data_IF_141687265639
#
_entry.id   IF_141687265639
#
_cell.length_a   1.000
_cell.length_b   1.000
_cell.length_c   1.000
_cell.angle_alpha   90.00
_cell.angle_beta   90.00
_cell.angle_gamma   90.00
#
_symmetry.space_group_name_H-M   'P 1'
#
loop_
_entity.id
_entity.type
_entity.pdbx_description
1 polymer ?
#
# COMPACT_ATOMS: atom_id res chain seq x y z
N UNK A 1 3.81 4.35 -17.82
CA UNK A 1 3.42 3.42 -16.67
C UNK A 1 3.80 3.79 -15.25
N UNK A 2 4.75 4.91 -14.71
CA UNK A 2 5.15 5.14 -13.42
C UNK A 2 4.11 6.12 -12.99
N UNK A 3 3.32 6.24 -13.65
CA UNK A 3 2.21 7.13 -13.23
C UNK A 3 1.23 6.00 -12.25
N UNK A 4 1.36 4.74 -12.33
CA UNK A 4 0.21 3.51 -12.11
C UNK A 4 1.26 3.44 -10.59
N UNK A 5 2.49 3.67 -10.49
CA UNK A 5 3.27 3.42 -9.41
C UNK A 5 2.76 3.88 -8.04
N UNK A 6 2.72 3.40 -7.04
CA UNK A 6 1.98 4.04 -5.56
C UNK A 6 3.07 3.69 -4.66
N UNK A 7 3.68 4.55 -3.76
CA UNK A 7 4.75 4.73 -3.13
C UNK A 7 4.23 4.52 -1.71
N UNK A 8 4.43 3.04 -1.15
CA UNK A 8 3.85 3.08 0.11
C UNK A 8 4.93 3.50 1.11
N UNK A 9 4.65 3.76 2.36
CA UNK A 9 5.68 3.49 3.46
C UNK A 9 5.27 2.74 4.49
N UNK A 10 6.48 1.84 4.79
CA UNK A 10 6.89 0.59 5.74
C UNK A 10 7.19 0.66 6.65
N UNK A 11 6.57 0.93 7.92
CA UNK A 11 6.87 1.34 9.07
C UNK A 11 7.21 0.56 9.96
N UNK A 12 7.96 0.41 11.11
CA UNK A 12 8.69 -0.66 11.65
C UNK A 12 8.27 0.04 12.78
N UNK A 13 7.37 -1.33 13.39
CA UNK A 13 6.75 -1.34 14.91
C UNK A 13 7.25 -2.39 15.52
N UNK A 14 7.44 -2.24 16.41
CA UNK A 14 7.84 -3.11 17.93
C UNK A 14 6.19 -3.97 18.05
N UNK A 15 6.48 -5.57 18.63
CA UNK A 15 5.20 -6.00 18.91
C UNK A 15 5.06 -5.77 20.31
N UNK A 16 4.69 -4.96 20.62
CA UNK A 16 4.60 -4.48 22.17
C UNK A 16 3.37 -3.65 22.43
N UNK A 17 3.16 -3.83 23.64
CA UNK A 17 2.09 -2.58 24.32
C UNK A 17 2.26 -1.47 23.67
N UNK A 18 1.58 -0.67 23.30
CA UNK A 18 1.93 0.69 23.18
C UNK A 18 2.72 1.12 21.63
N UNK A 19 3.46 0.20 21.26
CA UNK A 19 4.14 0.21 20.25
C UNK A 19 3.82 1.07 18.93
N UNK A 20 2.70 1.10 18.81
CA UNK A 20 2.12 1.34 17.56
C UNK A 20 1.35 2.82 17.94
N UNK A 21 0.74 2.78 18.89
CA UNK A 21 0.11 3.83 19.80
C UNK A 21 1.42 5.32 19.71
N UNK A 22 2.56 4.54 20.08
CA UNK A 22 3.74 5.51 19.53
C UNK A 22 4.09 6.23 18.35
N UNK A 23 4.11 4.94 18.21
CA UNK A 23 4.10 5.69 15.93
C UNK A 23 2.96 6.33 15.88
N UNK A 24 1.82 6.09 15.99
CA UNK A 24 0.50 6.86 15.49
C UNK A 24 0.30 8.43 16.06
N UNK A 25 1.00 8.44 17.19
CA UNK A 25 1.10 9.59 18.01
C UNK A 25 2.61 10.55 16.99
N UNK A 26 3.53 10.08 16.54
CA UNK A 26 4.92 10.59 15.89
C UNK A 26 3.91 11.03 14.40
N UNK A 27 2.87 10.54 13.82
CA UNK A 27 2.51 10.91 12.50
C UNK A 27 1.74 11.61 12.65
N UNK A 28 1.21 11.87 14.05
CA UNK A 28 0.15 13.24 14.36
C UNK A 28 0.68 14.44 14.38
N UNK A 29 1.92 14.32 15.23
CA UNK A 29 2.41 15.10 15.51
C UNK A 29 3.18 15.78 14.58
N UNK A 30 3.43 15.01 13.59
CA UNK A 30 4.56 15.60 12.34
C UNK A 30 3.67 15.91 10.90
N UNK A 31 1.82 16.01 11.40
CA UNK A 31 0.96 16.04 10.33
C UNK A 31 0.90 15.29 9.33
N UNK A 32 0.91 14.28 9.38
CA UNK A 32 1.23 13.03 8.42
C UNK A 32 -0.39 12.47 8.73
N UNK A 33 -1.19 12.51 7.50
CA UNK A 33 -2.15 12.21 7.40
C UNK A 33 -1.99 10.62 6.39
N UNK A 34 -2.66 9.63 7.00
CA UNK A 34 -2.81 8.19 6.68
C UNK A 34 -4.17 8.12 5.78
N UNK A 35 -4.01 7.87 4.23
CA UNK A 35 -5.53 7.41 3.01
C UNK A 35 -5.80 6.29 3.73
N UNK A 36 -4.63 5.11 4.26
CA UNK A 36 -4.73 3.63 3.76
C UNK A 36 -3.47 3.11 4.89
N UNK A 37 -4.19 2.39 5.73
CA UNK A 37 -3.26 1.69 6.25
C UNK A 37 -3.56 -0.42 6.85
N UNK A 38 -2.32 -0.60 6.96
CA UNK A 38 -2.27 -2.49 7.24
C UNK A 38 -1.62 -2.35 8.38
N UNK A 39 -1.55 -3.26 9.22
CA UNK A 39 -0.45 -3.53 10.17
C UNK A 39 -0.48 -4.82 9.68
N UNK A 40 0.59 -5.41 9.73
CA UNK A 40 0.99 -7.03 9.36
C UNK A 40 2.11 -7.07 10.76
N UNK A 41 1.84 -8.37 11.09
CA UNK A 41 2.83 -8.57 12.12
C UNK A 41 3.63 -9.75 11.74
N UNK A 42 5.09 -9.69 12.19
CA UNK A 42 6.12 -10.84 11.60
C UNK A 42 6.61 -11.03 13.14
N UNK A 43 6.73 -12.55 13.49
CA UNK A 43 7.20 -12.98 14.64
C UNK A 43 7.80 -11.39 15.90
N UNK A 44 8.67 -10.76 15.61
CA UNK A 44 9.14 -9.70 16.92
C UNK A 44 8.36 -8.07 16.44
N UNK A 45 8.13 -7.91 15.13
CA UNK A 45 7.62 -6.73 14.74
C UNK A 45 7.12 -7.06 14.33
N UNK A 46 6.04 -5.98 13.84
CA UNK A 46 4.54 -5.65 12.87
C UNK A 46 5.65 -4.40 11.84
N UNK A 47 4.80 -4.38 10.84
CA UNK A 47 4.83 -3.66 9.67
C UNK A 47 3.36 -2.68 9.70
N UNK A 48 3.54 -1.24 9.50
CA UNK A 48 2.52 -0.57 9.16
C UNK A 48 2.54 0.08 7.85
N UNK A 49 2.00 -0.75 6.98
CA UNK A 49 2.39 0.21 6.03
C UNK A 49 0.94 1.11 5.91
N UNK A 50 1.51 2.13 5.17
CA UNK A 50 0.41 3.88 4.79
C UNK A 50 0.97 3.88 3.35
N UNK A 51 -0.63 4.76 3.16
CA UNK A 51 -0.37 5.26 1.87
C UNK A 51 -0.42 6.91 2.55
N UNK A 52 0.02 7.62 2.43
CA UNK A 52 -0.13 9.22 2.70
C UNK A 52 0.26 10.08 1.69
N UNK A 53 0.09 11.48 1.67
CA UNK A 53 -0.07 12.34 0.19
C UNK A 53 0.98 12.75 -0.22
N UNK A 54 1.94 12.97 0.99
CA UNK A 54 4.15 13.31 0.42
C UNK A 54 4.66 12.32 1.38
N UNK A 55 4.91 11.09 0.27
CA UNK A 55 5.57 9.93 0.83
C UNK A 55 7.22 10.17 1.44
N UNK A 56 8.05 11.29 0.57
CA UNK A 56 9.27 11.74 0.82
C UNK A 56 9.15 12.50 2.03
N UNK A 57 8.28 13.37 2.11
CA UNK A 57 8.28 14.58 3.48
C UNK A 57 7.76 13.43 4.51
N UNK A 58 7.05 12.76 4.63
CA UNK A 58 6.59 11.41 5.70
C UNK A 58 7.92 11.03 5.56
N UNK A 59 8.54 10.56 5.45
CA UNK A 59 9.74 10.04 5.86
C UNK A 59 11.23 10.66 6.23
N UNK A 60 11.04 11.91 5.43
CA UNK A 60 11.86 12.81 6.20
C UNK A 60 11.64 12.52 7.96
N UNK A 61 10.49 13.37 8.06
CA UNK A 61 9.98 13.49 9.45
C UNK A 61 10.44 12.44 10.18
N UNK A 62 9.65 11.19 9.64
CA UNK A 62 9.89 9.95 10.47
C UNK A 62 10.93 9.16 10.75
N UNK A 63 12.21 9.80 9.65
CA UNK A 63 13.56 9.52 10.28
C UNK A 63 14.42 10.12 11.49
N UNK A 64 13.65 11.40 11.18
CA UNK A 64 14.23 12.39 12.00
C UNK A 64 13.76 12.18 13.53
N UNK A 65 12.65 11.79 13.44
CA UNK A 65 11.75 11.18 15.15
C UNK A 65 12.26 10.27 15.42
N UNK A 66 13.56 9.15 14.58
CA UNK A 66 13.92 8.12 14.74
C UNK A 66 13.24 6.68 14.85
N UNK A 67 12.06 6.71 13.95
CA UNK A 67 11.41 6.00 13.49
C UNK A 67 12.22 5.50 12.21
N UNK A 68 12.07 3.73 12.03
CA UNK A 68 12.69 2.96 10.69
C UNK A 68 11.33 2.77 9.79
N UNK A 69 11.75 3.55 8.36
CA UNK A 69 10.91 3.14 7.77
C UNK A 69 11.39 3.16 6.26
N UNK A 70 10.83 2.30 5.40
CA UNK A 70 11.47 2.48 4.04
C UNK A 70 10.20 2.55 2.94
N UNK A 71 10.55 3.32 1.94
CA UNK A 71 9.26 3.26 0.77
C UNK A 71 9.40 1.69 -0.13
N UNK A 72 8.02 1.82 -0.41
CA UNK A 72 7.64 0.15 -1.35
C UNK A 72 7.12 0.58 -2.43
N UNK A 73 7.08 0.10 -3.31
CA UNK A 73 6.03 0.24 -4.39
C UNK A 73 5.48 -0.21 -4.62
N UNK A 74 4.31 -0.52 -4.81
CA UNK A 74 2.75 -1.04 -5.20
C UNK A 74 2.10 -0.71 -6.04
N UNK A 75 0.86 -1.64 -6.42
CA UNK A 75 0.08 -0.98 -7.11
C UNK A 75 -1.46 -1.23 -7.02
N UNK A 76 -2.44 -0.15 -7.59
CA UNK A 76 -3.65 -0.61 -7.37
C UNK A 76 -4.54 -0.88 -8.28
N UNK A 77 -5.61 -1.12 -7.94
CA UNK A 77 -6.77 -1.77 -9.05
C UNK A 77 -8.21 -1.71 -8.22
N UNK A 78 -9.11 -0.69 -8.95
CA UNK A 78 -10.40 -0.79 -8.44
C UNK A 78 -11.11 -2.27 -8.62
N UNK A 79 -12.21 -2.33 -7.40
CA UNK A 79 -12.62 -3.64 -7.41
C UNK A 79 -14.11 -3.53 -6.87
N UNK A 80 -14.97 -4.08 -6.72
CA UNK A 80 -16.59 -3.83 -6.63
C UNK A 80 -16.97 -4.63 -5.85
N UNK A 81 -17.72 -4.49 -5.13
CA UNK A 81 -18.34 -5.53 -4.10
C UNK A 81 -19.00 -6.83 -4.96
N UNK A 82 -19.20 -7.25 -5.73
CA UNK A 82 -19.64 -8.70 -6.52
C UNK A 82 -18.60 -9.71 -6.33
N UNK A 83 -19.12 -10.74 -6.31
CA UNK A 83 -18.53 -12.45 -6.22
C UNK A 83 -17.31 -11.80 -7.31
N UNK A 84 -16.10 -12.30 -6.83
CA UNK A 84 -15.45 -12.66 -8.45
C UNK A 84 -14.39 -11.36 -8.66
N UNK A 85 -15.03 -10.11 -8.22
CA UNK A 85 -14.34 -9.21 -8.35
C UNK A 85 -12.68 -9.46 -8.45
N UNK A 86 -12.08 -9.34 -6.86
CA UNK A 86 -10.91 -9.75 -6.71
C UNK A 86 -10.30 -11.01 -7.73
N UNK A 87 -11.10 -11.80 -7.81
CA UNK A 87 -10.67 -13.10 -8.45
C UNK A 87 -10.11 -12.70 -9.90
N UNK A 88 -10.79 -11.47 -10.93
CA UNK A 88 -10.35 -11.07 -12.10
C UNK A 88 -8.79 -10.46 -11.63
N UNK A 89 -8.75 -9.97 -11.10
CA UNK A 89 -7.70 -9.03 -11.08
C UNK A 89 -6.20 -10.00 -10.75
N UNK A 90 -6.12 -10.68 -9.59
CA UNK A 90 -5.30 -11.42 -8.90
C UNK A 90 -5.13 -13.21 -10.13
N UNK A 91 -6.09 -13.45 -11.42
CA UNK A 91 -5.94 -14.10 -11.92
C UNK A 91 -5.23 -13.79 -13.16
N UNK A 92 -5.46 -12.56 -14.09
CA UNK A 92 -4.70 -11.58 -14.49
C UNK A 92 -2.84 -11.86 -14.80
N UNK A 93 -2.57 -11.37 -12.87
CA UNK A 93 -1.09 -11.33 -12.85
C UNK A 93 -0.57 -12.79 -12.45
N UNK A 94 -1.76 -13.76 -11.84
CA UNK A 94 -0.58 -15.29 -12.05
C UNK A 94 -1.07 -15.85 -13.66
N UNK A 95 -2.09 -15.27 -14.46
CA UNK A 95 -1.26 -16.10 -15.69
C UNK A 95 -0.13 -15.39 -16.37
N UNK A 96 0.14 -13.97 -15.98
CA UNK A 96 1.33 -13.22 -16.70
C UNK A 96 2.94 -13.73 -15.59
N UNK A 97 2.67 -14.83 -14.86
CA UNK A 97 3.46 -15.23 -13.93
C UNK A 97 4.23 -13.93 -13.31
N UNK A 98 3.08 -13.31 -12.58
CA UNK A 98 4.00 -12.36 -11.56
C UNK A 98 3.31 -13.03 -10.17
N UNK A 99 4.39 -12.99 -9.15
CA UNK A 99 3.34 -12.84 -7.56
C UNK A 99 3.35 -12.23 -6.81
N UNK A 100 1.78 -12.38 -6.53
CA UNK A 100 1.34 -11.16 -5.18
C UNK A 100 1.96 -11.46 -4.02
N UNK A 101 2.99 -10.41 -3.52
CA UNK A 101 3.58 -10.83 -2.38
C UNK A 101 2.90 -10.92 -1.03
N UNK A 102 1.96 -9.76 -0.93
CA UNK A 102 0.86 -9.38 -0.22
C UNK A 102 0.10 -8.21 -0.33
N UNK A 103 -1.51 -8.19 -0.18
CA UNK A 103 -2.52 -7.19 -0.29
C UNK A 103 -3.15 -6.59 0.69
N UNK A 104 -4.02 -5.74 0.39
CA UNK A 104 -5.27 -5.24 1.29
C UNK A 104 -6.09 -4.19 0.90
N UNK A 105 -7.27 -4.18 1.27
CA UNK A 105 -8.34 -3.56 0.66
C UNK A 105 -8.54 -2.15 1.62
N UNK A 106 -9.09 -1.41 0.65
CA UNK A 106 -10.04 -0.10 1.14
C UNK A 106 -10.92 0.45 0.33
N UNK A 107 -11.50 1.33 0.94
CA UNK A 107 -12.59 2.19 -0.15
C UNK A 107 -11.56 3.43 0.31
N UNK A 108 -11.40 4.37 -1.10
CA UNK A 108 -11.02 5.18 -1.36
C UNK A 108 -11.78 6.31 -1.56
N UNK A 109 -11.86 7.51 -2.52
CA UNK A 109 -12.69 8.32 -3.05
C UNK A 109 -13.55 7.54 -4.17
N UNK A 110 -12.62 7.01 -4.87
CA UNK A 110 -13.52 6.08 -6.02
C UNK A 110 -14.40 4.86 -5.79
N UNK A 111 -14.03 4.57 -4.24
CA UNK A 111 -14.49 3.27 -3.96
C UNK A 111 -14.25 2.23 -3.87
N UNK A 112 -14.05 0.92 -3.93
CA UNK A 112 -12.86 0.11 -2.98
C UNK A 112 -11.91 -0.05 -3.80
N UNK A 113 -10.97 -0.64 -3.58
CA UNK A 113 -9.48 -0.59 -4.28
C UNK A 113 -8.72 -1.85 -3.34
N UNK A 114 -8.20 -2.65 -4.50
CA UNK A 114 -6.87 -3.47 -3.64
C UNK A 114 -5.60 -3.23 -4.22
N UNK A 115 -4.88 -2.88 -3.10
CA UNK A 115 -3.46 -2.73 -3.25
C UNK A 115 -2.49 -3.94 -3.17
N UNK A 116 -1.70 -3.79 -3.67
CA UNK A 116 -0.73 -4.82 -4.09
C UNK A 116 0.72 -4.89 -4.03
N UNK A 117 1.06 -5.58 -3.68
CA UNK A 117 3.07 -5.78 -3.21
C UNK A 117 3.01 -6.71 -4.58
N UNK A 118 3.81 -6.72 -5.60
CA UNK A 118 4.19 -7.79 -6.34
C UNK A 118 5.33 -7.76 -6.91
N UNK A 119 6.49 -8.74 -7.18
CA UNK A 119 7.29 -8.72 -7.58
C UNK A 119 8.00 -8.05 -9.03
N UNK A 120 6.78 -7.32 -9.61
CA UNK A 120 7.20 -6.34 -10.74
C UNK A 120 6.06 -5.94 -11.40
N UNK A 121 5.98 -4.77 -10.01
CA UNK A 121 4.91 -3.32 -9.92
C UNK A 121 4.47 -2.84 -11.72
N UNK A 122 5.74 -2.47 -12.48
CA UNK A 122 5.40 -1.95 -13.65
C UNK A 122 4.73 -2.59 -14.79
N UNK A 123 5.34 -4.19 -14.33
CA UNK A 123 5.06 -5.14 -15.52
C UNK A 123 3.16 -5.44 -14.86
N UNK A 124 3.00 -5.44 -13.68
CA UNK A 124 1.61 -5.58 -13.02
C UNK A 124 0.63 -4.73 -13.54
N UNK A 125 0.97 -3.20 -13.65
CA UNK A 125 0.54 -2.11 -14.30
C UNK A 125 -0.38 -2.34 -15.76
N UNK A 126 0.54 -3.20 -16.47
CA UNK A 126 0.48 -3.62 -17.85
C UNK A 126 0.07 -4.57 -18.08
N UNK A 127 -0.52 -5.20 -17.41
CA UNK A 127 -1.22 -6.47 -17.63
C UNK A 127 -2.26 -6.69 -16.89
N UNK A 128 -2.61 -5.52 -15.44
CA UNK A 128 -3.73 -5.43 -15.70
C UNK A 128 -5.09 -4.15 -16.50
N UNK A 129 -4.14 -3.46 -17.25
CA UNK A 129 -4.76 -2.30 -17.88
C UNK A 129 -5.20 -3.09 -19.23
N UNK A 130 -4.52 -4.12 -19.93
CA UNK A 130 -4.62 -5.11 -21.11
C UNK A 130 -5.56 -5.84 -20.45
N UNK A 131 -6.05 -5.99 -19.07
CA UNK A 131 -7.09 -6.97 -18.68
C UNK A 131 -8.50 -6.22 -18.88
N UNK A 132 -8.20 -5.10 -19.27
CA UNK A 132 -9.86 -4.38 -18.97
C UNK A 132 -9.90 -3.68 -17.68
N UNK A 133 -8.83 -4.08 -16.87
CA UNK A 133 -9.61 -3.14 -15.56
C UNK A 133 -8.86 -1.97 -15.04
N UNK A 134 -9.10 -1.92 -14.10
CA UNK A 134 -8.80 0.37 -13.92
C UNK A 134 -8.22 -0.10 -13.09
N UNK A 135 -6.50 0.12 -13.51
CA UNK A 135 -5.32 0.76 -12.84
C UNK A 135 -5.49 1.91 -12.22
N UNK A 136 -5.06 2.09 -10.58
CA UNK A 136 -5.16 3.60 -9.91
C UNK A 136 -3.53 4.05 -9.88
N UNK A 137 -4.34 5.05 -9.89
CA UNK A 137 -2.82 6.27 -9.60
C UNK A 137 -3.09 6.65 -7.74
N UNK A 138 -2.41 7.55 -7.14
CA UNK A 138 -1.76 8.00 -6.41
C UNK A 138 -3.12 8.85 -5.99
N UNK A 139 -3.08 9.71 -7.15
CA UNK A 139 -4.09 10.68 -6.82
C UNK A 139 -5.72 10.29 -6.78
N UNK A 140 -6.11 8.70 -7.17
CA UNK A 140 -6.98 8.10 -7.09
C UNK A 140 -7.41 7.90 -5.82
N UNK A 141 -6.75 7.71 -4.65
CA UNK A 141 -7.00 7.24 -3.46
C UNK A 141 -7.44 7.91 -2.78
#
# INVERSE_FOLDING_TARGET
MSDYIIEQLSIFVSNEPGALAKVSRTLGECGISMKACNLAESNEFGILRAIVEDPDGAIAKLKAAGIVVKKTQIIGVAINDDPGSMYESTNALGKAGINIEYGYAFVGKQGPALLMKTDDPVRSAEVLGRAGLRVLRAGDL
#
